data_IF_235615331451
#
_entry.id   IF_235615331451
#
_cell.length_a   1.000
_cell.length_b   1.000
_cell.length_c   1.000
_cell.angle_alpha   90.00
_cell.angle_beta   90.00
_cell.angle_gamma   90.00
#
_symmetry.space_group_name_H-M   'P 1'
#
loop_
_entity.id
_entity.type
_entity.pdbx_description
1 polymer ?
#
# COMPACT_ATOMS: atom_id res chain seq x y z
N UNK A 1 -15.94 -11.92 7.25
CA UNK A 1 -15.23 -11.70 8.15
C UNK A 1 -14.15 -11.50 8.63
N UNK A 2 -13.96 -10.48 8.85
CA UNK A 2 -12.74 -9.44 8.74
C UNK A 2 -11.76 -10.18 9.39
N UNK A 3 -10.79 -10.66 8.60
CA UNK A 3 -9.96 -11.27 8.86
C UNK A 3 -8.59 -10.37 9.73
N UNK A 4 -8.45 -10.35 11.30
CA UNK A 4 -8.25 -9.71 11.65
C UNK A 4 -6.50 -9.58 12.06
N UNK A 5 -5.89 -8.89 10.87
CA UNK A 5 -4.36 -8.97 10.19
C UNK A 5 -3.51 -8.57 11.10
N UNK A 6 -2.09 -9.65 11.70
CA UNK A 6 -1.22 -9.83 12.90
C UNK A 6 -1.64 -9.89 14.14
N UNK A 7 -2.60 -11.10 14.29
CA UNK A 7 -2.64 -12.11 15.44
C UNK A 7 -1.31 -12.34 15.71
N UNK A 8 -1.34 -12.42 17.42
CA UNK A 8 0.07 -12.72 18.40
C UNK A 8 1.40 -11.35 18.03
N UNK A 9 0.92 -10.31 17.05
CA UNK A 9 2.48 -9.19 17.10
C UNK A 9 2.26 -8.37 18.11
N UNK A 10 3.73 -7.64 18.78
CA UNK A 10 3.68 -6.86 19.19
C UNK A 10 3.70 -5.54 18.74
N UNK A 11 3.02 -4.27 19.10
CA UNK A 11 2.71 -3.14 18.27
C UNK A 11 3.38 -2.46 18.74
N UNK A 12 3.98 -1.20 17.65
CA UNK A 12 4.35 -0.12 18.38
C UNK A 12 3.66 0.76 19.35
N UNK A 13 2.52 0.72 18.82
CA UNK A 13 0.81 1.77 19.93
C UNK A 13 -0.32 0.55 19.93
N UNK A 14 -0.70 -0.22 20.58
CA UNK A 14 -2.20 -0.92 20.32
C UNK A 14 -2.71 -0.54 20.33
N UNK A 15 -3.32 1.12 20.65
CA UNK A 15 -4.45 1.88 20.53
C UNK A 15 -4.14 3.26 19.46
N UNK A 16 -3.35 2.83 18.46
CA UNK A 16 -3.03 3.98 17.15
C UNK A 16 -3.03 3.32 15.99
N UNK A 17 -4.32 3.60 15.68
CA UNK A 17 -4.39 2.63 14.01
C UNK A 17 -3.31 3.12 12.89
N UNK A 18 -2.53 4.01 12.92
CA UNK A 18 -1.78 4.68 12.10
C UNK A 18 -0.23 4.04 12.58
N UNK A 19 -0.04 3.44 14.10
CA UNK A 19 0.95 3.25 14.07
C UNK A 19 0.50 1.42 13.50
N UNK A 20 -0.23 0.81 13.85
CA UNK A 20 -0.72 -0.67 13.85
C UNK A 20 -0.61 -0.67 11.81
N UNK A 21 -0.99 0.33 11.44
CA UNK A 21 -1.02 0.38 9.56
C UNK A 21 0.61 0.34 9.66
N UNK A 22 1.36 1.52 10.08
CA UNK A 22 3.16 1.35 9.93
C UNK A 22 3.88 0.38 9.95
N UNK A 23 3.20 -0.84 11.43
CA UNK A 23 3.65 -1.67 11.64
C UNK A 23 3.74 -2.71 10.52
N UNK A 24 2.76 -2.91 10.09
CA UNK A 24 2.37 -3.50 8.38
C UNK A 24 2.83 -3.38 7.08
N UNK A 25 2.85 -1.77 7.00
CA UNK A 25 3.57 -1.63 5.44
C UNK A 25 4.71 -0.10 5.33
N UNK A 26 4.51 0.07 6.73
CA UNK A 26 5.50 1.12 6.40
C UNK A 26 7.28 1.14 6.53
N UNK A 27 7.64 0.10 5.77
CA UNK A 27 8.79 -0.03 5.18
C UNK A 27 9.27 0.24 4.02
N UNK A 28 10.44 0.57 3.64
CA UNK A 28 10.61 1.21 2.21
C UNK A 28 10.12 0.47 1.13
N UNK A 29 9.95 -0.82 1.42
CA UNK A 29 9.67 -1.59 0.24
C UNK A 29 8.33 -2.40 -0.23
N UNK A 30 7.36 -2.27 1.10
CA UNK A 30 6.43 -2.74 1.35
C UNK A 30 5.23 -2.06 0.11
N UNK A 31 4.51 -0.82 0.25
CA UNK A 31 4.27 -0.07 -0.26
C UNK A 31 4.67 -0.27 -1.61
N UNK A 32 5.94 0.23 -2.35
CA UNK A 32 6.28 -0.50 -3.42
C UNK A 32 5.63 -1.95 -4.25
N UNK A 33 6.33 -2.60 -3.23
CA UNK A 33 5.23 -4.48 -4.02
C UNK A 33 3.88 -4.18 -4.16
N UNK A 34 3.13 -3.53 -2.64
CA UNK A 34 1.81 -3.22 -3.64
C UNK A 34 1.47 -2.52 -4.64
N UNK A 35 1.83 -1.54 -4.91
CA UNK A 35 2.04 -0.68 -6.17
C UNK A 35 2.17 -1.53 -7.44
N UNK A 36 3.71 -2.36 -7.22
CA UNK A 36 3.56 -3.28 -7.89
C UNK A 36 2.79 -4.45 -8.93
N UNK A 37 2.00 -4.65 -7.44
CA UNK A 37 0.61 -5.82 -7.68
C UNK A 37 -0.34 -5.51 -8.13
N UNK A 38 -0.54 -4.07 -8.03
CA UNK A 38 -1.87 -3.37 -8.33
C UNK A 38 -1.49 -3.08 -9.99
N UNK A 39 -0.35 -3.14 -10.33
CA UNK A 39 0.42 -2.83 -11.67
C UNK A 39 0.13 -4.26 -12.40
N UNK A 40 -0.30 -5.57 -11.81
CA UNK A 40 -0.22 -6.59 -12.72
C UNK A 40 1.02 -7.43 -11.94
N UNK A 41 1.94 -7.21 -11.16
CA UNK A 41 3.32 -8.01 -10.66
C UNK A 41 2.74 -9.10 -9.92
N UNK A 42 2.86 -10.18 -10.38
CA UNK A 42 2.20 -11.58 -9.34
C UNK A 42 3.32 -12.73 -9.42
N UNK A 43 4.64 -12.61 -9.58
CA UNK A 43 5.70 -13.34 -9.69
C UNK A 43 6.79 -12.75 -9.02
N UNK A 44 7.76 -13.49 -8.16
CA UNK A 44 8.89 -13.14 -7.64
C UNK A 44 9.66 -12.71 -8.42
N UNK A 45 9.57 -12.77 -9.92
CA UNK A 45 10.74 -12.59 -11.15
C UNK A 45 10.21 -11.37 -11.81
N UNK A 46 8.29 -10.82 -11.42
CA UNK A 46 8.35 -9.47 -11.87
C UNK A 46 8.62 -8.58 -11.01
N UNK A 47 8.11 -9.02 -9.58
CA UNK A 47 8.73 -7.76 -8.87
C UNK A 47 10.49 -7.28 -8.50
N UNK A 48 11.18 -8.65 -8.55
CA UNK A 48 12.27 -8.50 -8.64
C UNK A 48 13.02 -7.42 -9.90
N UNK A 49 12.52 -7.39 -11.00
CA UNK A 49 12.80 -7.05 -12.22
C UNK A 49 12.34 -5.49 -11.95
N UNK A 50 10.89 -5.09 -11.83
CA UNK A 50 10.63 -3.87 -11.43
C UNK A 50 10.92 -3.22 -10.86
N UNK A 51 11.29 -3.78 -8.86
CA UNK A 51 12.19 -2.89 -7.96
C UNK A 51 13.72 -2.98 -8.23
N UNK A 52 14.38 -4.22 -8.49
CA UNK A 52 16.07 -3.87 -8.90
C UNK A 52 16.36 -4.43 -7.72
N UNK A 53 15.52 -4.65 -6.38
CA UNK A 53 16.03 -5.15 -5.38
C UNK A 53 16.52 -6.22 -4.80
N UNK A 54 17.39 -6.33 -3.59
CA UNK A 54 18.32 -7.34 -3.19
C UNK A 54 16.65 -8.85 -3.17
N UNK A 55 17.61 -9.84 -3.45
CA UNK A 55 16.62 -11.21 -3.58
C UNK A 55 16.22 -11.37 -2.31
N UNK A 56 16.89 -11.47 -1.41
CA UNK A 56 16.96 -11.96 0.04
C UNK A 56 15.89 -10.97 0.42
N UNK A 57 15.72 -9.80 0.55
CA UNK A 57 15.03 -8.78 1.02
C UNK A 57 14.01 -8.58 0.49
N UNK A 58 14.11 -8.56 -1.06
CA UNK A 58 12.68 -8.91 -1.72
C UNK A 58 11.62 -10.30 -0.75
N UNK A 59 12.37 -11.61 -0.83
CA UNK A 59 11.93 -12.52 0.08
C UNK A 59 11.10 -12.39 1.25
N UNK A 60 12.36 -11.65 2.15
CA UNK A 60 11.52 -10.97 3.17
C UNK A 60 10.51 -10.34 3.30
N UNK A 61 10.32 -9.05 2.05
CA UNK A 61 9.11 -8.54 2.31
C UNK A 61 8.11 -9.04 1.58
N UNK A 62 8.20 -9.46 0.61
CA UNK A 62 6.82 -11.04 -0.08
C UNK A 62 6.49 -11.96 1.10
N UNK A 63 7.44 -12.27 2.18
CA UNK A 63 6.59 -13.27 3.37
C UNK A 63 5.87 -12.61 4.29
N UNK A 64 6.32 -11.28 4.40
CA UNK A 64 5.51 -10.41 5.45
C UNK A 64 4.19 -10.12 5.39
N UNK A 65 4.23 -9.62 3.65
CA UNK A 65 2.84 -9.08 3.35
C UNK A 65 2.07 -10.56 3.29
N UNK A 66 2.71 -11.45 3.00
CA UNK A 66 2.37 -12.86 3.11
C UNK A 66 1.12 -12.82 4.00
N UNK A 67 1.97 -12.78 5.15
CA UNK A 67 1.97 -13.06 6.97
C UNK A 67 1.40 -12.03 7.44
N UNK A 68 1.41 -10.87 7.53
CA UNK A 68 0.19 -9.81 7.36
C UNK A 68 -1.17 -9.96 6.81
N UNK A 69 -1.48 -10.95 5.90
CA UNK A 69 -2.47 -10.94 4.75
C UNK A 69 -3.18 -9.88 3.78
N UNK A 70 -1.96 -9.31 3.52
CA UNK A 70 -1.83 -8.24 2.44
C UNK A 70 -2.03 -8.75 1.34
N UNK A 71 -1.33 -9.74 1.05
CA UNK A 71 -0.69 -10.50 -0.27
C UNK A 71 -1.13 -12.07 0.26
N UNK A 72 -1.80 -12.78 -0.44
CA UNK A 72 -2.24 -14.68 -0.76
C UNK A 72 -1.40 -14.34 -1.46
N UNK A 73 -0.69 -15.90 -1.39
CA UNK A 73 0.13 -17.19 -1.99
C UNK A 73 -1.15 -17.60 -2.71
N UNK A 74 -0.75 -18.15 -4.35
CA UNK A 74 -1.53 -18.97 -4.93
C UNK A 74 -1.03 -19.81 -5.63
N UNK A 75 -0.91 -21.37 -5.85
CA UNK A 75 -0.11 -22.03 -7.16
C UNK A 75 -0.32 -21.39 -7.85
N UNK A 76 0.10 -21.16 -8.80
CA UNK A 76 0.24 -20.71 -10.35
C UNK A 76 -0.54 -22.10 -11.31
N UNK A 77 -1.23 -21.39 -11.98
CA UNK A 77 -1.68 -22.74 -13.33
C UNK A 77 -0.50 -23.15 -13.48
N UNK A 78 0.04 -24.45 -13.32
CA UNK A 78 1.33 -25.61 -14.25
C UNK A 78 2.04 -25.86 -12.92
N UNK A 79 1.47 -25.54 -11.99
CA UNK A 79 1.65 -26.26 -10.44
C UNK A 79 3.47 -25.93 -10.06
N UNK A 80 4.41 -25.52 -10.37
CA UNK A 80 5.43 -24.91 -10.33
C UNK A 80 5.97 -23.66 -9.56
N UNK A 81 5.02 -22.47 -9.50
CA UNK A 81 5.92 -21.40 -8.95
C UNK A 81 4.23 -20.71 -8.59
N UNK A 82 4.74 -20.27 -7.31
CA UNK A 82 4.21 -19.47 -6.35
C UNK A 82 3.85 -17.51 -7.07
N UNK A 83 2.43 -17.50 -7.32
CA UNK A 83 2.00 -16.29 -7.65
C UNK A 83 1.27 -15.40 -5.98
N UNK A 84 1.65 -13.83 -6.34
CA UNK A 84 1.44 -13.49 -5.37
C UNK A 84 -0.26 -12.57 -5.58
N UNK A 85 -0.83 -12.68 -4.64
CA UNK A 85 -2.29 -11.46 -5.22
C UNK A 85 -2.25 -10.62 -4.17
N UNK A 86 -3.19 -9.47 -4.55
CA UNK A 86 -3.70 -8.86 -2.95
C UNK A 86 -5.17 -9.66 -2.55
N UNK A 87 -5.08 -9.72 -1.37
CA UNK A 87 -6.10 -9.85 -0.63
C UNK A 87 -7.22 -8.52 -0.41
N UNK A 88 -7.99 -8.83 -0.38
CA UNK A 88 -9.14 -7.22 0.06
C UNK A 88 -8.89 -6.38 1.37
N UNK A 89 -7.61 -6.68 2.08
CA UNK A 89 -6.85 -5.46 2.96
C UNK A 89 -5.89 -4.90 2.14
N UNK A 90 -5.52 -5.81 1.13
CA UNK A 90 -4.36 -5.38 -0.14
C UNK A 90 -4.79 -4.25 -0.66
N UNK A 91 -6.00 -4.45 -1.15
CA UNK A 91 -6.86 -3.54 -2.47
C UNK A 91 -6.90 -2.74 -1.54
N UNK A 92 -7.29 -2.59 -0.19
CA UNK A 92 -7.83 -1.60 0.52
C UNK A 92 -6.41 -0.42 0.62
N UNK A 93 -5.60 -1.01 0.24
CA UNK A 93 -4.46 0.32 0.57
C UNK A 93 -4.10 1.10 -1.39
N UNK A 94 -4.87 1.04 -1.66
CA UNK A 94 -5.18 1.74 -3.19
C UNK A 94 -5.18 2.98 -2.44
N UNK A 95 -6.17 3.44 -1.85
CA UNK A 95 -6.73 5.36 -1.33
C UNK A 95 -4.97 5.74 -0.86
N UNK A 96 -3.93 4.39 0.38
CA UNK A 96 -3.05 4.77 0.70
C UNK A 96 -1.72 5.24 -0.46
N UNK A 97 -1.46 4.12 -1.57
CA UNK A 97 -0.92 4.58 -2.78
C UNK A 97 -1.21 5.71 -3.72
N UNK A 98 -2.80 6.00 -3.76
CA UNK A 98 -2.68 7.06 -4.15
C UNK A 98 -2.24 8.43 -3.84
N UNK A 99 -2.10 8.51 -2.31
CA UNK A 99 -2.20 9.48 -1.45
C UNK A 99 -0.62 9.85 -1.50
N UNK A 100 0.42 8.62 -1.71
CA UNK A 100 1.50 9.16 -1.67
C UNK A 100 2.07 9.62 -3.27
N UNK A 101 1.57 8.93 -4.38
CA UNK A 101 2.27 9.62 -5.66
C UNK A 101 1.57 10.49 -5.33
N UNK A 102 0.10 11.03 -5.07
CA UNK A 102 0.01 13.02 -5.45
C UNK A 102 0.40 13.57 -4.53
N UNK A 103 1.37 13.21 -3.18
CA UNK A 103 2.45 14.02 -2.39
C UNK A 103 3.52 14.05 -3.19
N UNK A 104 4.04 12.87 -3.24
CA UNK A 104 5.30 12.99 -4.46
C UNK A 104 5.09 14.00 -5.56
N UNK A 105 4.53 13.85 -6.07
CA UNK A 105 4.05 14.39 -7.62
C UNK A 105 4.12 15.82 -6.81
N UNK A 106 3.75 16.55 -6.09
CA UNK A 106 3.51 18.22 -5.42
C UNK A 106 5.07 18.39 -5.18
N UNK A 107 5.81 17.33 -4.48
CA UNK A 107 6.38 17.89 -3.29
C UNK A 107 7.92 16.82 -3.16
N UNK A 108 7.99 15.68 -4.32
CA UNK A 108 9.34 15.40 -4.59
C UNK A 108 9.98 14.98 -6.30
N UNK A 109 9.78 15.92 -6.97
CA UNK A 109 9.73 16.55 -8.30
C UNK A 109 9.85 18.19 -8.45
N UNK A 110 11.17 18.07 -9.01
CA UNK A 110 11.70 19.52 -9.52
C UNK A 110 10.63 20.07 -10.77
N UNK A 111 10.80 21.75 -11.00
CA UNK A 111 9.56 21.76 -12.14
C UNK A 111 10.10 21.33 -13.20
N UNK A 112 9.19 20.68 -13.91
CA UNK A 112 9.59 20.44 -15.45
C UNK A 112 9.94 18.63 -15.58
N UNK A 113 9.94 18.11 -14.10
CA UNK A 113 10.91 17.30 -14.12
C UNK A 113 9.94 16.03 -14.01
N UNK A 114 10.05 15.09 -15.34
CA UNK A 114 8.97 13.70 -15.67
C UNK A 114 8.80 12.55 -14.96
N UNK A 115 7.75 12.57 -14.78
CA UNK A 115 7.34 11.40 -13.46
C UNK A 115 5.95 10.89 -14.18
N UNK A 116 5.38 9.47 -13.71
CA UNK A 116 4.10 8.94 -14.04
C UNK A 116 3.16 9.73 -13.45
N UNK A 117 1.77 9.83 -14.17
CA UNK A 117 0.55 9.93 -13.27
C UNK A 117 -0.28 9.26 -13.63
N UNK A 118 -1.30 8.73 -12.48
CA UNK A 118 -2.06 8.02 -12.62
C UNK A 118 -3.56 8.64 -13.20
N UNK A 119 -4.02 7.55 -14.18
CA UNK A 119 -4.98 7.72 -15.29
C UNK A 119 -6.24 6.49 -14.67
N UNK A 120 -7.99 7.03 -14.95
CA UNK A 120 -8.70 6.24 -14.86
C UNK A 120 -8.73 5.57 -15.85
N UNK A 121 -9.85 4.99 -16.41
CA UNK A 121 -9.86 3.90 -17.40
C UNK A 121 -10.36 4.26 -18.49
N UNK A 122 -10.88 5.51 -18.52
CA UNK A 122 -10.42 6.93 -19.75
C UNK A 122 -9.40 7.55 -19.89
N UNK A 123 -8.37 7.41 -19.21
CA UNK A 123 -6.56 8.44 -19.18
C UNK A 123 -7.10 9.52 -18.73
N UNK A 124 -8.23 10.03 -17.97
CA UNK A 124 -8.32 11.22 -16.92
C UNK A 124 -7.54 11.15 -15.52
N UNK A 125 -6.72 11.61 -15.52
CA UNK A 125 -5.82 12.03 -13.96
C UNK A 125 -7.00 11.96 -13.16
N UNK A 126 -6.31 10.72 -11.98
CA UNK A 126 -7.07 10.78 -10.87
C UNK A 126 -7.57 12.28 -9.99
N UNK A 127 -8.47 12.34 -9.08
CA UNK A 127 -8.69 13.35 -8.43
C UNK A 127 -7.72 13.56 -7.41
N UNK A 128 -7.53 14.80 -7.11
CA UNK A 128 -6.90 15.04 -5.95
C UNK A 128 -7.76 14.31 -4.46
N UNK A 129 -7.16 13.69 -3.91
CA UNK A 129 -7.31 12.70 -2.63
C UNK A 129 -7.42 14.46 -1.41
N UNK A 130 -8.43 14.30 -1.18
CA UNK A 130 -9.03 14.99 0.08
C UNK A 130 -9.99 14.63 1.07
N UNK A 131 -9.22 14.95 2.57
CA UNK A 131 -9.92 14.56 3.74
C UNK A 131 -11.65 15.33 3.85
N UNK A 132 -12.68 14.63 3.87
CA UNK A 132 -13.78 15.34 3.85
C UNK A 132 -14.56 14.69 5.01
N UNK A 133 -15.36 15.84 5.95
CA UNK A 133 -16.58 15.64 6.86
C UNK A 133 -17.41 14.68 6.06
N UNK A 134 -18.48 14.05 7.15
CA UNK A 134 -19.80 13.55 6.74
C UNK A 134 -20.48 13.99 5.65
N UNK A 135 -20.57 15.57 5.68
CA UNK A 135 -21.08 16.84 5.49
C UNK A 135 -20.79 17.13 4.02
N UNK A 136 -19.52 16.03 3.50
CA UNK A 136 -18.70 16.19 2.36
C UNK A 136 -17.78 17.38 2.02
N UNK A 137 -17.45 18.30 3.52
CA UNK A 137 -17.00 19.73 2.95
C UNK A 137 -15.40 19.23 3.62
N UNK A 138 -14.27 19.76 2.95
CA UNK A 138 -13.06 19.56 3.53
C UNK A 138 -12.90 19.70 5.05
N UNK A 139 -11.74 19.00 5.34
CA UNK A 139 -11.65 18.89 6.76
C UNK A 139 -9.92 18.57 6.83
N UNK A 140 -9.32 19.33 8.06
CA UNK A 140 -7.46 19.64 8.20
C UNK A 140 -7.23 19.24 9.47
N UNK A 141 -6.03 19.21 9.73
CA UNK A 141 -5.64 19.06 11.50
C UNK A 141 -5.75 20.11 11.95
N UNK A 142 -6.10 21.21 11.47
CA UNK A 142 -6.55 22.22 11.95
C UNK A 142 -7.86 22.49 12.84
N UNK A 143 -9.05 21.80 12.14
CA UNK A 143 -10.16 21.34 11.88
C UNK A 143 -10.94 19.85 12.48
N UNK A 144 -10.05 19.44 12.91
CA UNK A 144 -10.09 17.80 13.81
C UNK A 144 -9.41 17.63 14.85
N UNK A 145 -9.62 16.71 15.42
CA UNK A 145 -9.31 16.07 16.41
C UNK A 145 -9.36 14.62 16.86
N UNK A 146 -8.41 14.06 17.48
CA UNK A 146 -8.23 13.04 17.28
C UNK A 146 -8.69 12.24 19.24
N UNK A 147 -9.78 11.91 18.89
CA UNK A 147 -10.52 10.93 20.17
C UNK A 147 -9.53 10.17 20.75
N UNK A 148 -8.85 10.14 21.74
CA UNK A 148 -7.87 8.99 22.29
C UNK A 148 -8.81 7.84 22.92
N UNK A 149 -8.60 7.42 23.55
CA UNK A 149 -9.03 5.93 24.14
C UNK A 149 -8.00 5.76 25.36
N UNK A 150 -8.93 5.86 26.68
CA UNK A 150 -8.18 5.76 27.88
C UNK A 150 -8.13 4.28 27.66
#
# INVERSE_FOLDING_TARGET
>A
MATTLGSGREWTDPTCPVARTVDLVGDRWSLLIVRDAMDGAATFTEFQQRLGIARNILTDRLRRLVDHGILATTTAPGGKRHSYRLTEAGQDLFTLVVALRQWGERHAFTDGEPHSTLVDRHGNPVAALRAEGHDGRPVTAATTQVRKIE
#
